data_IF_639619830650
#
_entry.id   IF_639619830650
#
_cell.length_a   1.000
_cell.length_b   1.000
_cell.length_c   1.000
_cell.angle_alpha   90.00
_cell.angle_beta   90.00
_cell.angle_gamma   90.00
#
_symmetry.space_group_name_H-M   'P 1'
#
loop_
_entity.id
_entity.type
_entity.pdbx_description
1 polymer ?
#
# COMPACT_ATOMS: atom_id res chain seq x y z
N UNK A 1 -7.41 -9.96 17.14
CA UNK A 1 -6.57 -9.16 16.10
C UNK A 1 -6.49 -10.52 15.27
N UNK A 2 -6.63 -10.29 13.51
CA UNK A 2 -6.64 -11.18 12.53
C UNK A 2 -4.96 -10.85 11.55
N UNK A 3 -4.16 -12.03 11.10
CA UNK A 3 -3.70 -11.55 10.19
C UNK A 3 -4.06 -11.23 8.58
N UNK A 4 -5.48 -11.51 8.69
CA UNK A 4 -6.10 -11.39 7.55
C UNK A 4 -6.04 -9.73 7.31
N UNK A 5 -6.97 -9.21 8.30
CA UNK A 5 -7.20 -7.99 8.60
C UNK A 5 -6.35 -7.05 8.58
N UNK A 6 -4.71 -7.22 8.81
CA UNK A 6 -3.52 -6.48 8.96
C UNK A 6 -3.31 -6.31 7.29
N UNK A 7 -3.51 -7.49 6.72
CA UNK A 7 -2.88 -8.06 5.24
C UNK A 7 -3.52 -7.07 4.75
N UNK A 8 -4.83 -7.20 4.37
CA UNK A 8 -5.99 -6.42 3.92
C UNK A 8 -5.78 -4.63 3.84
N UNK A 9 -5.17 -4.41 5.34
CA UNK A 9 -5.27 -2.97 5.33
C UNK A 9 -3.97 -2.68 4.95
N UNK A 10 -2.74 -3.47 4.63
CA UNK A 10 -1.43 -3.17 4.14
C UNK A 10 -1.88 -2.95 3.00
N UNK A 11 -2.40 -3.93 1.61
CA UNK A 11 -2.62 -3.91 0.36
C UNK A 11 -3.61 -2.92 -0.01
N UNK A 12 -4.54 -2.36 0.74
CA UNK A 12 -5.31 -0.64 0.42
C UNK A 12 -4.63 0.69 0.72
N UNK A 13 -3.75 0.22 1.50
CA UNK A 13 -2.57 1.41 1.52
C UNK A 13 -1.21 1.39 0.56
N UNK A 14 -0.72 0.28 0.45
CA UNK A 14 -0.03 0.14 -0.72
C UNK A 14 -0.76 0.17 -2.39
N UNK A 15 -1.94 -0.16 -2.86
CA UNK A 15 -2.52 0.17 -3.78
C UNK A 15 -3.04 1.99 -3.95
N UNK A 16 -3.30 2.26 -2.72
CA UNK A 16 -3.18 3.70 -2.61
C UNK A 16 -2.08 4.39 -3.18
N UNK A 17 -0.78 4.16 -2.53
CA UNK A 17 0.82 4.33 -3.03
C UNK A 17 1.03 4.19 -3.76
N UNK A 18 0.49 3.06 -4.76
CA UNK A 18 0.68 2.74 -6.52
C UNK A 18 -0.25 4.25 -6.93
N UNK A 19 -1.77 4.16 -6.79
CA UNK A 19 -2.26 5.12 -7.06
C UNK A 19 -1.60 6.91 -7.28
N UNK A 20 -1.35 7.08 -5.93
CA UNK A 20 -0.67 8.00 -5.95
C UNK A 20 0.78 8.24 -6.96
N UNK A 21 1.67 7.68 -6.67
CA UNK A 21 2.61 7.27 -7.55
C UNK A 21 2.42 7.21 -8.96
N UNK A 22 1.87 6.86 -9.64
CA UNK A 22 1.01 6.59 -10.66
C UNK A 22 0.26 8.27 -11.55
N UNK A 23 -0.56 8.59 -10.31
CA UNK A 23 -1.12 10.14 -10.48
C UNK A 23 0.47 11.21 -10.54
N UNK A 24 1.31 11.04 -9.76
CA UNK A 24 2.53 12.16 -9.96
C UNK A 24 3.33 12.18 -11.11
N UNK A 25 3.47 10.65 -11.52
CA UNK A 25 4.14 10.29 -12.61
C UNK A 25 3.82 11.24 -13.99
N UNK A 26 2.18 10.73 -13.88
CA UNK A 26 1.35 11.42 -14.88
C UNK A 26 1.11 12.53 -15.09
N UNK A 27 1.14 13.09 -14.31
CA UNK A 27 0.99 14.85 -14.09
C UNK A 27 1.81 15.22 -14.55
N UNK A 28 3.15 15.01 -13.76
CA UNK A 28 5.03 16.04 -14.13
C UNK A 28 4.51 17.62 -13.89
N UNK A 29 4.97 17.75 -12.75
CA UNK A 29 4.91 18.86 -12.39
C UNK A 29 4.30 20.19 -13.33
N UNK A 30 2.95 20.23 -13.41
CA UNK A 30 1.92 21.48 -13.75
C UNK A 30 1.78 22.51 -12.73
N UNK A 31 1.82 23.73 -13.21
CA UNK A 31 1.78 24.96 -12.45
C UNK A 31 0.28 24.71 -11.68
N UNK A 32 -0.35 24.75 -10.66
CA UNK A 32 -1.20 24.36 -9.49
C UNK A 32 -1.62 23.06 -9.32
N UNK A 33 -1.05 22.34 -9.60
CA UNK A 33 -0.68 20.82 -9.33
C UNK A 33 0.24 20.47 -8.65
N UNK A 34 0.12 20.20 -7.01
CA UNK A 34 1.17 19.99 -5.98
C UNK A 34 1.30 18.00 -5.72
N UNK A 35 2.88 18.07 -5.90
CA UNK A 35 2.82 16.59 -5.72
C UNK A 35 2.45 16.05 -4.72
N UNK A 36 1.33 14.73 -4.34
CA UNK A 36 0.80 13.98 -3.54
C UNK A 36 1.68 13.55 -3.18
N UNK A 37 1.89 12.75 -1.83
CA UNK A 37 2.11 11.63 -0.80
C UNK A 37 1.35 10.60 -0.13
N UNK A 38 1.51 9.50 0.20
CA UNK A 38 0.59 8.97 1.17
C UNK A 38 1.01 8.95 2.51
N UNK A 39 0.32 9.79 3.53
CA UNK A 39 0.70 9.59 4.80
C UNK A 39 -0.34 8.40 5.66
N UNK A 40 0.76 7.54 5.69
CA UNK A 40 0.71 6.04 6.77
C UNK A 40 0.37 6.10 8.46
N UNK A 41 -0.24 5.59 8.75
CA UNK A 41 -0.65 5.75 10.33
C UNK A 41 -0.98 4.37 10.94
N UNK A 42 -0.58 3.79 12.03
CA UNK A 42 -0.63 2.56 12.84
C UNK A 42 -2.27 2.48 13.11
N UNK A 43 -2.85 1.36 13.32
CA UNK A 43 -4.52 1.42 13.52
C UNK A 43 -4.22 0.47 15.32
N UNK A 44 -5.13 1.43 16.17
CA UNK A 44 -5.40 0.36 17.50
C UNK A 44 -5.61 -0.55 17.28
N UNK A 45 -6.19 -1.34 16.84
CA UNK A 45 -6.81 -2.67 16.49
C UNK A 45 -5.87 -3.14 15.45
N UNK A 46 -4.45 -3.16 15.10
CA UNK A 46 -3.61 -3.78 13.99
C UNK A 46 -4.44 -3.26 12.64
N UNK A 47 -3.15 -3.35 11.82
CA UNK A 47 -3.95 -2.68 10.21
C UNK A 47 -3.42 -1.08 10.38
N UNK A 48 -2.90 -0.52 9.44
CA UNK A 48 -2.86 0.47 8.54
C UNK A 48 -3.84 1.83 7.83
N UNK A 49 -4.07 2.53 8.23
CA UNK A 49 -4.61 3.79 8.12
C UNK A 49 -3.29 4.92 6.66
N UNK A 50 -4.59 4.97 5.83
CA UNK A 50 -3.56 5.99 5.15
C UNK A 50 -4.37 7.32 4.65
N UNK A 51 -3.91 8.40 4.17
CA UNK A 51 -4.57 9.61 4.16
C UNK A 51 -3.54 10.06 2.82
N UNK A 52 -3.90 10.90 1.42
CA UNK A 52 -3.57 11.68 0.70
C UNK A 52 -2.72 12.73 1.12
N UNK A 53 -1.86 13.44 1.18
CA UNK A 53 -1.25 14.76 2.06
C UNK A 53 -0.32 15.29 0.77
N UNK A 54 -0.29 16.67 0.78
CA UNK A 54 0.51 17.24 -0.13
C UNK A 54 1.65 16.91 0.29
N UNK A 55 2.84 16.85 -0.57
CA UNK A 55 4.00 16.64 -0.86
C UNK A 55 4.58 18.02 -1.72
N UNK A 56 6.29 18.17 -0.98
CA UNK A 56 7.08 19.07 -1.27
C UNK A 56 7.60 18.77 -2.79
N UNK A 57 7.42 19.97 -3.64
CA UNK A 57 7.66 20.08 -4.93
C UNK A 57 9.45 19.88 -5.20
N UNK A 58 10.12 18.23 -5.51
CA UNK A 58 11.25 17.86 -5.53
C UNK A 58 11.58 17.56 -7.29
N UNK A 59 12.73 18.95 -7.85
CA UNK A 59 13.42 18.20 -9.13
C UNK A 59 12.81 16.81 -9.66
N UNK A 60 13.49 16.06 -8.18
CA UNK A 60 13.86 14.67 -8.34
C UNK A 60 12.56 13.58 -7.99
N UNK A 61 11.77 14.19 -7.96
CA UNK A 61 10.44 13.60 -7.90
C UNK A 61 10.14 12.55 -9.13
N UNK A 62 9.94 12.54 -10.09
CA UNK A 62 9.78 11.60 -11.37
C UNK A 62 10.43 10.27 -11.00
N UNK A 63 11.51 10.47 -10.54
CA UNK A 63 12.46 8.44 -10.67
C UNK A 63 11.88 8.49 -8.93
N UNK A 64 11.79 9.66 -8.55
CA UNK A 64 11.36 8.86 -6.94
C UNK A 64 9.69 8.27 -6.79
N UNK A 65 9.39 8.82 -7.19
CA UNK A 65 7.72 8.23 -7.54
C UNK A 65 8.10 6.93 -8.34
N UNK A 66 8.47 6.43 -9.20
CA UNK A 66 8.52 5.36 -9.83
C UNK A 66 9.28 4.46 -9.23
N UNK A 67 10.00 4.80 -7.91
CA UNK A 67 10.60 3.90 -6.85
C UNK A 67 9.54 3.56 -5.85
N UNK A 68 8.62 4.56 -5.79
CA UNK A 68 8.09 4.43 -4.27
C UNK A 68 6.82 3.41 -5.03
N UNK A 69 5.68 3.65 -6.38
CA UNK A 69 5.55 2.88 -7.19
C UNK A 69 5.55 1.41 -7.23
N UNK A 70 6.82 1.04 -7.57
CA UNK A 70 7.81 -0.36 -7.43
C UNK A 70 7.61 -0.60 -5.65
N UNK A 71 8.09 -0.10 -4.99
CA UNK A 71 8.10 -0.46 -3.35
C UNK A 71 6.85 -0.69 -3.26
N UNK A 72 5.73 0.30 -3.33
CA UNK A 72 3.95 0.05 -3.32
C UNK A 72 3.56 -1.28 -4.10
N UNK A 73 4.12 -1.75 -5.07
CA UNK A 73 3.54 -3.17 -5.74
C UNK A 73 4.46 -4.25 -4.56
N UNK A 74 5.44 -4.19 -4.69
CA UNK A 74 5.92 -5.49 -3.56
C UNK A 74 5.90 -5.68 -2.34
N UNK A 75 4.74 -4.13 -1.48
CA UNK A 75 4.42 -4.24 -0.06
C UNK A 75 2.88 -4.89 -0.58
N UNK A 76 2.00 -4.68 -1.65
CA UNK A 76 1.27 -5.20 -1.49
C UNK A 76 1.24 -6.75 -1.92
N UNK A 77 2.32 -7.23 -2.55
CA UNK A 77 2.46 -8.91 -2.92
C UNK A 77 2.82 -9.55 -1.96
N UNK A 78 3.64 -8.98 -0.86
CA UNK A 78 3.84 -9.16 0.53
C UNK A 78 2.77 -9.28 1.35
N UNK A 79 2.06 -8.39 1.33
CA UNK A 79 0.63 -8.45 2.08
C UNK A 79 -0.43 -9.47 1.56
N UNK A 80 -0.29 -9.79 0.65
CA UNK A 80 -1.05 -10.71 -0.62
C UNK A 80 -0.72 -12.11 -0.01
N UNK A 81 0.59 -12.47 -0.56
CA UNK A 81 0.96 -13.47 0.26
C UNK A 81 0.67 -13.75 1.80
N UNK A 82 0.62 -12.65 2.25
CA UNK A 82 0.50 -13.54 3.94
C UNK A 82 -1.14 -13.71 3.90
N UNK A 83 -2.06 -13.30 3.33
CA UNK A 83 -3.51 -13.16 3.48
C UNK A 83 -3.37 -15.24 2.37
N UNK A 84 -2.92 -15.19 1.34
CA UNK A 84 -3.02 -15.88 1.27
C UNK A 84 -2.33 -17.65 2.22
N UNK A 85 -0.86 -17.42 2.83
CA UNK A 85 -0.87 -18.36 3.73
C UNK A 85 -1.78 -18.20 4.59
N UNK A 86 -2.51 -17.65 5.22
CA UNK A 86 -3.37 -17.23 6.40
C UNK A 86 -4.85 -17.95 5.72
N UNK A 87 -4.92 -18.13 4.79
CA UNK A 87 -6.19 -19.00 4.14
C UNK A 87 -6.13 -20.30 4.25
N UNK A 88 -4.76 -20.34 3.23
CA UNK A 88 -4.51 -21.97 3.29
C UNK A 88 -3.96 -22.74 4.71
N UNK A 89 -3.49 -21.99 5.81
CA UNK A 89 -3.45 -22.41 7.13
C UNK A 89 -4.93 -23.11 7.25
N UNK A 90 -5.99 -22.10 7.91
CA UNK A 90 -7.30 -22.24 7.97
C UNK A 90 -7.79 -23.40 7.27
N UNK A 91 -7.33 -23.82 5.57
CA UNK A 91 -8.35 -24.90 5.03
C UNK A 91 -7.43 -25.95 5.61
N UNK A 92 -6.18 -26.46 6.00
CA UNK A 92 -5.10 -27.63 6.43
C UNK A 92 -6.13 -27.84 7.67
N UNK A 93 -6.09 -26.67 8.34
CA UNK A 93 -7.03 -27.03 9.67
C UNK A 93 -8.14 -27.94 9.46
N UNK A 94 -8.96 -27.46 8.65
CA UNK A 94 -10.51 -27.29 8.54
C UNK A 94 -10.37 -29.04 8.05
N UNK A 95 -9.79 -29.39 6.69
CA UNK A 95 -9.22 -30.61 6.47
C UNK A 95 -8.46 -31.57 7.25
N UNK A 96 -8.32 -31.37 8.48
CA UNK A 96 -7.56 -33.06 10.00
C UNK A 96 -8.83 -32.79 10.31
N UNK A 97 -10.26 -32.16 10.70
CA UNK A 97 -11.46 -32.24 11.57
C UNK A 97 -12.67 -33.19 10.51
N UNK A 98 -12.28 -32.66 9.26
CA UNK A 98 -13.36 -33.82 8.17
C UNK A 98 -12.83 -35.22 7.94
#
# INVERSE_FOLDING_TARGET
>A
MSISSIASSGMQVAALRQQVAASNVARQPVDGSPRQAVAASTQLNGGVAASVVDANADPSAPASDLVEGLSARNDFQANATALRRSDEMLGSLLDVLT
#
